data_IF_688801609813
#
_entry.id   IF_688801609813
#
_cell.length_a   1.000
_cell.length_b   1.000
_cell.length_c   1.000
_cell.angle_alpha   90.00
_cell.angle_beta   90.00
_cell.angle_gamma   90.00
#
_symmetry.space_group_name_H-M   'P 1'
#
loop_
_entity.id
_entity.type
_entity.pdbx_description
1 polymer ?
#
# COMPACT_ATOMS: atom_id res chain seq x y z
N UNK A 1 -20.80 11.02 2.65
CA UNK A 1 -20.40 9.56 1.98
C UNK A 1 -19.35 9.38 2.56
N UNK A 2 -18.82 8.13 2.95
CA UNK A 2 -17.28 7.44 2.82
C UNK A 2 -17.02 7.58 2.00
N UNK A 3 -16.45 7.56 0.93
CA UNK A 3 -16.03 6.97 -0.27
C UNK A 3 -15.60 5.36 -0.16
N UNK A 4 -15.89 4.94 -1.04
CA UNK A 4 -15.81 3.17 -1.37
C UNK A 4 -14.10 3.21 -1.08
N UNK A 5 -13.45 2.87 -0.13
CA UNK A 5 -11.88 3.42 -0.10
C UNK A 5 -11.37 2.21 -0.48
N UNK A 6 -11.53 0.98 -0.96
CA UNK A 6 -11.12 -0.06 -1.16
C UNK A 6 -10.85 -0.68 -3.01
N UNK A 7 -9.99 0.13 -3.52
CA UNK A 7 -9.62 -0.18 -5.14
C UNK A 7 -8.91 -1.65 -4.80
N UNK A 8 -9.19 -1.89 -5.90
CA UNK A 8 -8.10 -3.37 -6.53
C UNK A 8 -6.50 -2.94 -6.34
N UNK A 9 -5.82 -3.62 -5.85
CA UNK A 9 -4.15 -3.38 -5.79
C UNK A 9 -4.03 -2.83 -7.12
N UNK A 10 -4.65 -3.55 -8.60
CA UNK A 10 -3.87 -2.29 -9.59
C UNK A 10 -4.07 -0.89 -9.27
N UNK A 11 -5.67 -0.80 -9.03
CA UNK A 11 -6.00 0.28 -8.94
C UNK A 11 -5.41 1.91 -8.07
N UNK A 12 -5.29 1.10 -6.43
CA UNK A 12 -4.51 1.39 -5.87
C UNK A 12 -2.88 2.04 -6.48
N UNK A 13 -1.95 1.17 -6.92
CA UNK A 13 -1.05 1.52 -7.53
C UNK A 13 -1.21 2.56 -9.08
N UNK A 14 -2.28 2.32 -9.39
CA UNK A 14 -2.39 3.23 -10.40
C UNK A 14 -2.35 4.89 -9.85
N UNK A 15 -3.44 5.31 -8.54
CA UNK A 15 -3.41 6.00 -8.20
C UNK A 15 -2.56 6.68 -7.28
N UNK A 16 -1.73 5.85 -6.72
CA UNK A 16 -0.85 6.42 -6.21
C UNK A 16 0.18 7.06 -7.08
N UNK A 17 0.62 6.58 -8.07
CA UNK A 17 1.31 7.03 -9.14
C UNK A 17 1.10 8.52 -9.72
N UNK A 18 -0.49 8.88 -9.80
CA UNK A 18 -0.89 9.94 -10.11
C UNK A 18 -0.86 11.10 -9.38
N UNK A 19 -1.28 10.38 -8.04
CA UNK A 19 -0.82 11.17 -6.87
C UNK A 19 0.32 11.73 -6.74
N UNK A 20 1.71 10.75 -6.86
CA UNK A 20 3.29 11.46 -7.11
C UNK A 20 3.55 12.08 -8.09
N UNK A 21 3.08 11.75 -9.33
CA UNK A 21 2.85 13.34 -10.62
C UNK A 21 2.69 14.57 -9.98
N UNK A 22 1.89 14.87 -9.08
CA UNK A 22 1.30 15.93 -8.98
C UNK A 22 2.15 16.20 -7.38
N UNK A 23 2.77 16.22 -6.86
CA UNK A 23 3.61 16.21 -5.80
C UNK A 23 2.47 15.77 -4.80
N UNK A 24 1.77 14.76 -4.63
CA UNK A 24 1.10 14.20 -3.61
C UNK A 24 1.28 13.33 -2.76
N UNK A 25 2.70 13.27 -2.32
CA UNK A 25 3.58 11.73 -2.11
C UNK A 25 2.30 11.54 -0.80
N UNK A 26 2.56 12.45 -0.05
CA UNK A 26 1.62 12.01 1.20
C UNK A 26 0.28 11.34 1.12
N UNK A 27 -0.46 11.70 0.18
CA UNK A 27 -1.49 11.18 -0.29
C UNK A 27 -1.95 9.64 -1.18
N UNK A 28 -0.13 9.42 -1.60
CA UNK A 28 0.08 8.35 -2.41
C UNK A 28 0.28 7.17 -1.34
N UNK A 29 1.23 7.68 -0.38
CA UNK A 29 1.63 6.89 0.73
C UNK A 29 0.50 6.18 1.28
N UNK A 30 -0.51 6.79 1.80
CA UNK A 30 -2.05 6.61 2.56
C UNK A 30 -2.54 5.78 1.72
N UNK A 31 -2.71 6.49 0.47
CA UNK A 31 -3.70 5.12 -0.55
C UNK A 31 -2.61 3.76 -0.84
N UNK A 32 -1.65 3.57 -0.58
CA UNK A 32 -0.70 2.51 -0.77
C UNK A 32 -1.17 1.65 0.68
N UNK A 33 -0.84 2.18 1.91
CA UNK A 33 -0.93 1.93 3.26
C UNK A 33 -2.34 0.76 3.13
N UNK A 34 -3.32 1.81 3.03
CA UNK A 34 -4.61 1.41 3.44
C UNK A 34 -4.75 0.14 2.69
N UNK A 35 -4.21 0.01 1.29
CA UNK A 35 -3.98 -1.41 0.55
C UNK A 35 -3.56 -2.51 1.39
N UNK A 36 -2.44 -2.20 1.49
CA UNK A 36 -1.94 -3.02 2.90
C UNK A 36 -2.77 -3.32 3.94
N UNK A 37 -3.25 -2.38 4.38
CA UNK A 37 -3.94 -3.02 5.49
C UNK A 37 -5.22 -3.39 4.93
N UNK A 38 -5.67 -3.72 3.83
CA UNK A 38 -6.97 -4.01 3.42
C UNK A 38 -7.07 -5.43 4.45
N UNK A 39 -8.17 -5.95 4.72
CA UNK A 39 -8.29 -7.77 5.04
C UNK A 39 -9.30 -8.32 4.08
N UNK A 40 -9.79 -7.35 3.32
CA UNK A 40 -10.78 -8.23 2.01
C UNK A 40 -10.31 -9.05 0.83
N UNK A 41 -8.71 -8.28 0.18
CA UNK A 41 -7.86 -9.13 -0.23
C UNK A 41 -6.85 -10.46 0.11
N UNK A 42 -7.01 -11.22 1.07
CA UNK A 42 -6.47 -11.97 1.32
C UNK A 42 -5.45 -13.38 0.84
N UNK A 43 -4.89 -12.46 -0.56
CA UNK A 43 -4.11 -13.65 -1.71
C UNK A 43 -3.41 -12.52 -1.72
N UNK A 44 -2.06 -12.51 -1.71
CA UNK A 44 -0.79 -12.09 -2.10
C UNK A 44 -1.12 -12.28 -3.93
N UNK A 45 -0.53 -10.89 -4.58
CA UNK A 45 -0.22 -10.80 -6.10
C UNK A 45 1.06 -10.13 -5.65
N UNK A 46 1.94 -10.27 -7.15
CA UNK A 46 2.63 -9.50 -7.66
C UNK A 46 2.34 -8.35 -7.63
N UNK A 47 1.23 -7.65 -7.69
CA UNK A 47 0.94 -6.39 -7.58
C UNK A 47 0.90 -5.90 -5.98
N UNK A 48 1.02 -6.57 -4.88
CA UNK A 48 1.12 -6.20 -3.64
C UNK A 48 2.56 -5.74 -3.45
N UNK A 49 3.72 -6.87 -4.19
CA UNK A 49 5.15 -6.64 -3.99
C UNK A 49 5.34 -5.08 -4.75
N UNK A 50 4.59 -4.72 -5.90
CA UNK A 50 5.07 -3.65 -6.29
C UNK A 50 4.37 -2.40 -5.43
N UNK A 51 3.40 -2.58 -4.71
CA UNK A 51 2.67 -1.67 -3.43
C UNK A 51 3.95 -1.14 -2.92
N UNK A 52 4.25 -2.51 -2.25
CA UNK A 52 4.91 -2.54 -0.72
C UNK A 52 6.49 -2.07 -1.30
N UNK A 53 6.95 -1.96 -2.26
CA UNK A 53 8.13 -1.64 -2.68
C UNK A 53 7.95 -0.04 -2.67
N UNK A 54 6.96 0.59 -3.63
CA UNK A 54 6.51 1.41 -4.15
C UNK A 54 6.37 2.31 -2.16
N UNK A 55 5.86 2.11 -1.28
CA UNK A 55 5.21 2.42 -0.33
C UNK A 55 6.38 2.43 0.71
N UNK A 56 7.52 1.85 0.62
CA UNK A 56 8.65 1.97 1.08
C UNK A 56 9.51 3.21 0.54
N UNK A 57 9.98 3.41 -0.59
CA UNK A 57 10.26 4.18 -1.26
C UNK A 57 9.91 5.70 -0.69
N UNK A 58 8.38 5.56 -0.59
CA UNK A 58 7.97 7.02 -0.42
C UNK A 58 7.94 7.02 1.79
N UNK A 59 8.08 5.93 2.20
CA UNK A 59 8.60 5.99 3.70
C UNK A 59 9.73 6.66 3.92
N UNK A 60 10.58 6.19 3.21
CA UNK A 60 12.32 6.69 3.49
C UNK A 60 12.19 7.87 2.41
N UNK A 61 11.64 8.50 1.90
CA UNK A 61 11.66 9.78 1.38
C UNK A 61 10.70 11.00 2.33
N UNK A 62 9.85 10.34 2.84
CA UNK A 62 9.01 10.83 3.80
C UNK A 62 9.23 11.18 5.34
N UNK A 63 10.64 10.36 5.70
CA UNK A 63 10.88 10.05 6.62
C UNK A 63 9.74 9.83 7.98
N UNK A 64 8.87 8.38 8.05
CA UNK A 64 7.99 7.85 8.29
C UNK A 64 8.48 6.63 8.53
N UNK A 65 9.04 6.21 9.21
CA UNK A 65 9.54 4.58 9.95
C UNK A 65 8.26 4.21 10.67
N UNK A 66 7.41 4.48 11.53
CA UNK A 66 6.95 4.09 11.99
C UNK A 66 5.29 3.46 10.84
N UNK A 67 4.92 4.38 9.93
CA UNK A 67 4.27 3.61 8.78
C UNK A 67 4.69 2.66 8.27
N UNK A 68 6.23 2.70 7.97
CA UNK A 68 6.73 1.62 7.57
C UNK A 68 6.81 0.27 8.03
N UNK A 69 7.15 0.28 9.49
CA UNK A 69 7.38 -0.80 10.55
C UNK A 69 5.59 -1.55 10.62
N UNK A 70 4.86 -0.84 10.40
CA UNK A 70 3.02 -1.03 10.28
C UNK A 70 2.66 -1.64 9.32
N UNK A 71 3.49 -1.26 7.87
CA UNK A 71 3.15 -1.70 6.87
C UNK A 71 3.82 -3.13 6.72
N UNK A 72 5.19 -2.95 6.97
CA UNK A 72 5.97 -4.70 6.67
C UNK A 72 5.17 -5.34 7.94
N UNK A 73 4.79 -5.70 9.18
CA UNK A 73 3.98 -6.36 10.00
C UNK A 73 2.85 -6.93 9.03
N UNK A 74 1.69 -6.11 8.87
CA UNK A 74 0.54 -6.75 7.79
C UNK A 74 1.30 -7.22 6.31
N UNK A 75 1.97 -7.04 5.52
CA UNK A 75 2.82 -7.33 4.44
C UNK A 75 2.69 -8.77 4.74
N UNK A 76 3.67 -9.00 6.29
CA UNK A 76 4.25 -10.61 6.44
C UNK A 76 2.53 -11.19 6.72
N UNK A 77 2.00 -10.92 7.63
CA UNK A 77 0.62 -11.18 7.43
C UNK A 77 -0.07 -12.21 5.87
N UNK A 78 -0.08 -11.19 5.30
CA UNK A 78 -0.67 -10.89 4.02
C UNK A 78 0.15 -12.24 2.78
N UNK A 79 1.56 -12.39 3.00
CA UNK A 79 1.96 -13.35 2.34
C UNK A 79 2.33 -14.72 2.78
N UNK A 80 2.20 -15.12 4.23
CA UNK A 80 2.11 -16.20 5.13
C UNK A 80 0.41 -16.40 4.80
N UNK A 81 -0.65 -15.35 4.76
CA UNK A 81 -1.77 -16.13 4.69
C UNK A 81 -1.99 -17.13 3.26
N UNK A 82 -1.01 -16.80 2.05
CA UNK A 82 -1.38 -17.09 0.49
C UNK A 82 -0.25 -18.40 0.41
N UNK A 83 0.08 -18.51 1.48
CA UNK A 83 1.16 -20.00 1.34
C UNK A 83 0.66 -21.49 2.25
N UNK A 84 -0.63 -21.29 1.97
CA UNK A 84 -1.54 -22.41 2.73
C UNK A 84 -3.31 -22.74 1.84
#
# INVERSE_FOLDING_TARGET
>A
MPPNFFQKPETALKRAHELISVGKEMDALETLHDTIKSKRHKQWTKTHEAIMLKHMELCVSLRRPHVAKDALFQYKTLTQQSLF
#
